data_IF_210712996583
#
_entry.id   IF_210712996583
#
_cell.length_a   1.000
_cell.length_b   1.000
_cell.length_c   1.000
_cell.angle_alpha   90.00
_cell.angle_beta   90.00
_cell.angle_gamma   90.00
#
_symmetry.space_group_name_H-M   'P 1'
#
loop_
_entity.id
_entity.type
_entity.pdbx_description
1 polymer ?
#
# COMPACT_ATOMS: atom_id res chain seq x y z
N UNK A 1 -0.17 -17.18 -9.91
CA UNK A 1 0.85 -18.12 -8.71
C UNK A 1 0.67 -18.23 -7.90
N UNK A 2 0.06 -19.54 -7.38
CA UNK A 2 0.17 -19.49 -5.77
C UNK A 2 1.52 -19.58 -4.92
N UNK A 3 1.89 -18.74 -3.38
CA UNK A 3 2.45 -18.87 -2.55
C UNK A 3 2.03 -19.83 -1.79
N UNK A 4 2.98 -20.46 -1.05
CA UNK A 4 2.58 -21.24 0.24
C UNK A 4 2.84 -20.49 1.55
N UNK A 5 1.82 -21.15 2.17
CA UNK A 5 2.18 -20.70 3.80
C UNK A 5 2.46 -21.32 4.76
N UNK A 6 3.41 -21.46 5.04
CA UNK A 6 3.97 -22.19 6.04
C UNK A 6 3.86 -22.12 7.43
N UNK A 7 3.24 -22.79 8.45
CA UNK A 7 3.11 -23.09 9.75
C UNK A 7 3.15 -24.21 10.85
N UNK A 8 3.81 -23.88 11.43
CA UNK A 8 4.06 -25.40 12.50
C UNK A 8 4.76 -26.02 11.67
N UNK A 9 4.68 -26.18 10.45
CA UNK A 9 5.50 -27.74 9.22
C UNK A 9 4.16 -27.82 8.77
N UNK A 10 2.86 -27.15 8.50
CA UNK A 10 2.11 -27.49 7.71
C UNK A 10 1.88 -26.49 6.85
N UNK A 11 1.20 -26.55 5.55
CA UNK A 11 1.71 -25.87 4.40
C UNK A 11 -0.10 -25.64 4.00
N UNK A 12 -0.61 -24.76 3.83
CA UNK A 12 -1.43 -23.74 3.36
C UNK A 12 -1.25 -22.85 1.80
N UNK A 13 -2.23 -22.33 1.45
CA UNK A 13 -1.36 -21.43 -0.18
C UNK A 13 -2.83 -20.10 0.32
N UNK A 14 -1.72 -19.45 -0.45
CA UNK A 14 -2.37 -18.40 -1.09
C UNK A 14 -2.33 -17.40 -2.20
N UNK A 15 -3.35 -17.24 -2.95
CA UNK A 15 -3.56 -16.47 -4.23
C UNK A 15 -3.14 -14.72 -4.05
N UNK A 16 -3.24 -14.45 -2.76
CA UNK A 16 -3.19 -12.77 -2.66
C UNK A 16 -3.28 -12.62 -1.37
N UNK A 17 -2.05 -11.85 -1.28
CA UNK A 17 -1.95 -11.10 0.41
C UNK A 17 -1.06 -9.74 0.10
N UNK A 18 -1.27 -8.91 1.38
CA UNK A 18 -0.92 -7.60 1.15
C UNK A 18 -0.02 -7.61 2.50
N UNK A 19 1.81 -7.72 2.00
CA UNK A 19 2.03 -6.94 3.26
C UNK A 19 3.26 -5.71 3.03
N UNK A 20 3.25 -5.01 4.34
CA UNK A 20 4.45 -4.35 4.66
C UNK A 20 5.54 -4.32 5.59
N UNK A 21 6.58 -4.48 5.58
CA UNK A 21 7.29 -4.25 7.24
C UNK A 21 7.08 -5.45 7.71
N UNK A 22 6.98 -6.46 7.06
CA UNK A 22 6.38 -7.98 7.75
C UNK A 22 5.50 -7.77 8.73
N UNK A 23 4.48 -6.72 8.59
CA UNK A 23 2.67 -6.79 8.81
C UNK A 23 1.60 -7.35 7.83
N UNK A 24 1.42 -8.39 8.02
CA UNK A 24 -0.18 -8.67 7.32
C UNK A 24 -0.87 -7.70 7.40
N UNK A 25 -1.58 -7.30 6.12
CA UNK A 25 -2.62 -6.33 6.01
C UNK A 25 -3.75 -7.13 5.88
N UNK A 26 -3.48 -7.93 4.67
CA UNK A 26 -4.02 -8.91 3.85
C UNK A 26 -4.01 -10.11 3.76
N UNK A 27 -4.68 -11.87 4.07
CA UNK A 27 -4.43 -12.88 3.63
C UNK A 27 -5.77 -13.22 2.88
N UNK A 28 -5.24 -13.51 1.75
CA UNK A 28 -6.49 -14.64 1.28
C UNK A 28 -5.53 -16.18 1.32
N UNK A 29 -6.27 -17.36 2.14
CA UNK A 29 -6.15 -18.27 2.35
C UNK A 29 -7.12 -19.32 2.17
N UNK A 30 -6.21 -20.60 1.37
CA UNK A 30 -6.93 -21.52 1.04
C UNK A 30 -6.11 -22.85 1.71
N UNK A 31 -6.91 -23.90 2.07
CA UNK A 31 -6.11 -25.28 2.61
C UNK A 31 -7.23 -25.60 3.42
N UNK A 32 -6.86 -26.85 4.97
CA UNK A 32 -7.72 -27.76 4.90
C UNK A 32 -8.68 -26.98 6.58
N UNK A 33 -10.03 -26.96 6.41
CA UNK A 33 -10.65 -25.93 7.78
C UNK A 33 -9.41 -26.16 8.58
N UNK A 34 -9.25 -27.12 9.42
CA UNK A 34 -8.18 -26.80 10.61
C UNK A 34 -6.91 -25.74 10.14
N UNK A 35 -6.06 -26.28 9.37
CA UNK A 35 -5.26 -25.67 8.92
C UNK A 35 -5.59 -24.06 8.29
N UNK A 36 -6.21 -23.65 8.05
CA UNK A 36 -7.05 -22.18 8.13
C UNK A 36 -7.44 -21.61 9.43
N UNK A 37 -7.89 -22.71 9.92
CA UNK A 37 -8.60 -22.21 11.64
C UNK A 37 -7.16 -21.51 12.01
N UNK A 38 -6.16 -22.94 12.17
CA UNK A 38 -4.94 -22.85 12.89
C UNK A 38 -3.87 -21.33 12.34
N UNK A 39 -3.73 -20.85 11.42
CA UNK A 39 -3.12 -19.98 10.65
C UNK A 39 -3.65 -18.49 10.75
N UNK A 40 -5.30 -18.25 11.06
CA UNK A 40 -6.20 -17.86 10.83
C UNK A 40 -5.82 -17.04 12.77
N UNK A 41 -5.92 -17.77 13.27
CA UNK A 41 -5.85 -17.95 15.09
C UNK A 41 -4.81 -16.94 15.53
N UNK A 42 -3.57 -17.92 14.61
CA UNK A 42 -2.14 -17.91 14.75
C UNK A 42 -2.24 -16.09 14.71
N UNK A 43 -2.33 -15.29 12.90
CA UNK A 43 -2.56 -13.85 12.56
C UNK A 43 -3.01 -13.12 13.98
N UNK A 44 -4.23 -13.71 14.52
CA UNK A 44 -5.15 -13.10 15.39
C UNK A 44 -4.54 -12.54 16.95
N UNK A 45 -3.47 -13.62 17.24
CA UNK A 45 -2.49 -13.95 18.26
C UNK A 45 -1.46 -13.25 18.31
N UNK A 46 -0.73 -12.27 16.96
CA UNK A 46 0.21 -11.87 16.91
C UNK A 46 1.54 -12.70 16.45
N UNK A 47 1.34 -14.08 16.25
CA UNK A 47 2.10 -15.23 16.26
C UNK A 47 2.53 -14.80 14.54
N UNK A 48 3.85 -15.52 14.27
CA UNK A 48 4.26 -15.24 13.24
C UNK A 48 4.36 -16.17 12.21
N UNK A 49 4.22 -16.03 11.04
CA UNK A 49 3.73 -17.17 10.13
C UNK A 49 4.35 -16.82 8.79
N UNK A 50 5.20 -17.92 7.80
CA UNK A 50 5.83 -18.00 6.67
C UNK A 50 5.72 -17.67 5.55
N UNK A 51 5.45 -16.81 4.65
CA UNK A 51 4.86 -16.82 3.57
C UNK A 51 6.25 -16.72 2.30
N UNK A 52 5.94 -18.01 1.40
CA UNK A 52 7.12 -18.00 0.32
C UNK A 52 7.38 -17.14 -0.64
N UNK A 53 8.46 -16.37 -1.04
CA UNK A 53 8.56 -15.71 -2.19
C UNK A 53 9.38 -16.12 -2.79
N UNK A 54 9.63 -15.42 -4.39
CA UNK A 54 10.33 -16.17 -5.99
C UNK A 54 11.37 -16.29 -6.00
N UNK A 55 12.04 -16.01 -4.53
CA UNK A 55 13.68 -16.56 -4.76
C UNK A 55 14.16 -16.78 -3.74
N UNK A 56 13.37 -16.65 -2.10
CA UNK A 56 14.04 -17.02 -1.04
C UNK A 56 13.55 -17.85 -0.15
N UNK A 57 14.20 -18.28 0.67
CA UNK A 57 14.06 -20.01 1.54
C UNK A 57 12.98 -19.24 2.45
N UNK A 58 11.96 -18.50 2.77
CA UNK A 58 11.43 -17.67 3.38
C UNK A 58 11.73 -16.53 3.24
N UNK A 59 10.94 -15.52 2.91
CA UNK A 59 11.08 -13.79 3.65
C UNK A 59 10.74 -13.77 5.01
N UNK A 60 11.01 -12.73 5.60
CA UNK A 60 10.97 -12.83 6.81
C UNK A 60 9.62 -12.45 7.74
N UNK A 61 9.72 -12.97 9.00
CA UNK A 61 7.94 -13.50 9.78
C UNK A 61 7.33 -12.37 9.74
N UNK A 62 6.42 -13.17 8.86
CA UNK A 62 4.98 -12.07 8.77
C UNK A 62 3.95 -12.51 10.00
N UNK A 63 3.49 -10.93 10.87
CA UNK A 63 3.36 -11.13 11.98
C UNK A 63 1.84 -10.00 11.93
N UNK A 64 1.45 -10.11 12.73
CA UNK A 64 -0.23 -9.23 12.95
C UNK A 64 0.61 -7.90 13.79
N UNK A 65 0.10 -6.82 13.95
CA UNK A 65 0.55 -5.73 14.54
C UNK A 65 -0.93 -5.58 15.42
N UNK A 66 -1.83 -6.26 15.16
CA UNK A 66 -3.07 -5.72 15.91
C UNK A 66 -4.23 -7.06 16.12
N UNK A 67 -4.98 -7.21 16.60
CA UNK A 67 -6.09 -8.25 16.79
C UNK A 67 -7.30 -7.87 16.03
N UNK A 68 -7.48 -6.95 15.58
CA UNK A 68 -8.80 -6.00 14.78
C UNK A 68 -9.05 -6.75 13.88
N UNK A 69 -9.25 -8.34 12.91
CA UNK A 69 -9.03 -8.41 11.69
C UNK A 69 -10.33 -8.64 11.45
N UNK A 70 -11.00 -9.02 10.05
CA UNK A 70 -11.96 -9.38 9.91
C UNK A 70 -11.38 -10.68 9.01
N UNK A 71 -12.56 -11.68 9.60
CA UNK A 71 -12.66 -12.73 8.73
C UNK A 71 -13.59 -13.51 8.17
N UNK A 72 -13.26 -13.81 6.84
CA UNK A 72 -14.13 -13.76 6.08
C UNK A 72 -13.89 -15.37 5.85
N UNK A 73 -15.05 -16.21 5.54
CA UNK A 73 -14.63 -18.30 5.60
C UNK A 73 -15.86 -18.20 4.51
N UNK A 74 -15.62 -19.72 3.61
CA UNK A 74 -16.13 -20.30 2.90
C UNK A 74 -15.77 -21.14 2.69
N UNK A 75 -16.87 -22.50 2.48
CA UNK A 75 -16.47 -23.57 2.05
C UNK A 75 -16.22 -24.09 0.19
N UNK A 76 -15.08 -24.13 -0.54
CA UNK A 76 -15.41 -23.82 -1.57
C UNK A 76 -15.00 -25.20 -2.73
N UNK A 77 -14.63 -26.11 -1.58
CA UNK A 77 -14.94 -27.72 -1.92
C UNK A 77 -15.09 -28.38 -0.54
N UNK A 78 -15.18 -29.80 -0.70
CA UNK A 78 -14.99 -30.79 0.67
C UNK A 78 -13.57 -31.01 0.53
N UNK A 79 -13.23 -30.60 2.34
CA UNK A 79 -12.21 -31.05 2.75
C UNK A 79 -11.12 -29.20 2.38
N UNK A 80 -11.85 -28.52 1.70
CA UNK A 80 -10.95 -26.96 1.33
C UNK A 80 -12.18 -26.12 1.58
N UNK A 81 -11.06 -25.08 2.71
CA UNK A 81 -11.72 -23.99 2.79
C UNK A 81 -10.74 -22.82 2.34
N UNK A 82 -11.77 -21.85 2.13
CA UNK A 82 -11.25 -20.59 1.57
C UNK A 82 -11.19 -19.40 2.71
N UNK A 83 -9.77 -18.63 3.37
CA UNK A 83 -10.66 -17.86 4.41
C UNK A 83 -9.66 -16.40 3.95
N UNK A 84 -10.42 -15.49 3.37
CA UNK A 84 -10.06 -13.97 3.68
C UNK A 84 -9.97 -12.99 5.13
N UNK A 85 -8.89 -13.16 5.68
CA UNK A 85 -8.25 -12.23 6.81
C UNK A 85 -7.69 -11.13 5.98
N UNK A 86 -8.28 -9.68 6.85
CA UNK A 86 -7.89 -8.31 6.56
C UNK A 86 -8.09 -7.55 7.66
N UNK A 87 -7.41 -6.35 7.73
CA UNK A 87 -7.80 -5.42 8.80
C UNK A 87 -8.68 -4.46 8.09
N UNK A 88 -10.02 -4.28 8.76
CA UNK A 88 -11.06 -3.68 8.17
C UNK A 88 -10.63 -2.54 8.08
N UNK A 89 -9.49 -1.81 8.93
CA UNK A 89 -9.72 -0.08 8.95
C UNK A 89 -8.50 0.07 7.67
N UNK A 90 -7.89 -0.89 6.89
CA UNK A 90 -7.39 -0.72 5.42
C UNK A 90 -8.32 -0.30 4.62
N UNK A 91 -9.49 -0.92 5.03
CA UNK A 91 -10.51 -0.38 3.86
C UNK A 91 -11.38 0.81 4.36
N UNK A 92 -11.04 1.50 5.79
CA UNK A 92 -11.27 2.35 6.30
C UNK A 92 -10.47 3.57 5.88
N UNK A 93 -10.10 3.36 5.26
CA UNK A 93 -8.95 4.78 4.70
C UNK A 93 -9.80 6.01 5.18
N UNK A 94 -9.57 6.61 5.99
CA UNK A 94 -9.73 8.16 7.02
C UNK A 94 -8.35 8.55 7.11
N UNK A 95 -7.60 7.87 7.40
CA UNK A 95 -5.77 7.97 7.91
C UNK A 95 -4.74 7.61 6.58
N UNK A 96 -5.42 6.99 5.51
CA UNK A 96 -5.24 6.92 4.43
C UNK A 96 -5.51 7.57 2.97
N UNK A 97 -6.06 9.06 3.93
CA UNK A 97 -6.16 10.06 2.79
C UNK A 97 -4.68 10.91 2.55
N UNK A 98 -3.52 10.39 3.57
CA UNK A 98 -2.33 11.06 3.09
C UNK A 98 -1.34 9.59 1.83
N UNK A 99 -1.95 9.05 1.59
CA UNK A 99 -1.15 8.04 0.46
C UNK A 99 -1.62 7.89 -0.48
N UNK A 100 -1.02 8.24 -1.86
CA UNK A 100 -1.31 8.18 -3.14
C UNK A 100 -0.72 6.47 -3.99
N UNK A 101 -0.92 5.73 -4.73
CA UNK A 101 -0.21 5.27 -5.56
C UNK A 101 -0.65 5.61 -7.09
N UNK A 102 0.93 5.72 -7.75
CA UNK A 102 0.90 6.56 -9.12
C UNK A 102 1.31 5.59 -10.26
N UNK A 103 0.61 5.12 -11.10
CA UNK A 103 1.10 4.13 -12.50
C UNK A 103 1.43 4.58 -12.98
N UNK A 104 2.55 4.55 -13.46
CA UNK A 104 3.67 5.55 -14.42
C UNK A 104 3.72 6.91 -14.26
N UNK A 105 4.28 6.93 -13.06
CA UNK A 105 4.31 8.52 -12.10
C UNK A 105 4.95 9.39 -13.40
N UNK A 106 4.21 10.71 -13.28
CA UNK A 106 4.46 11.95 -14.57
C UNK A 106 3.93 13.27 -13.47
N UNK A 107 4.59 14.03 -14.53
CA UNK A 107 4.31 15.88 -13.34
C UNK A 107 3.09 15.65 -13.91
N UNK A 108 2.29 15.53 -14.64
CA UNK A 108 0.74 15.47 -14.98
C UNK A 108 -0.12 14.79 -13.67
N UNK A 109 0.08 13.38 -13.94
CA UNK A 109 -0.69 12.73 -12.88
C UNK A 109 -0.41 13.28 -11.83
N UNK A 110 0.39 13.68 -10.99
CA UNK A 110 0.55 14.16 -9.78
C UNK A 110 -0.01 15.90 -9.84
N UNK A 111 0.42 16.46 -10.57
CA UNK A 111 -0.71 17.37 -10.38
C UNK A 111 -2.49 17.45 -10.38
N UNK A 112 -2.54 16.77 -11.28
CA UNK A 112 -4.27 16.59 -11.79
C UNK A 112 -4.60 15.87 -10.22
N UNK A 113 -4.12 14.71 -9.63
CA UNK A 113 -3.95 14.39 -8.21
C UNK A 113 -4.06 15.70 -7.17
N UNK A 114 -3.44 16.54 -7.46
CA UNK A 114 -3.14 17.86 -6.06
C UNK A 114 -4.31 18.75 -6.39
N UNK A 115 -4.48 19.09 -7.69
CA UNK A 115 -5.65 19.95 -8.02
C UNK A 115 -7.25 19.25 -7.71
N UNK A 116 -7.39 18.07 -7.78
CA UNK A 116 -8.35 17.61 -7.68
C UNK A 116 -8.54 17.44 -5.96
N UNK A 117 -7.33 17.28 -5.05
CA UNK A 117 -7.82 17.25 -3.55
C UNK A 117 -7.70 18.30 -3.00
N UNK A 118 -7.02 19.39 -2.85
CA UNK A 118 -6.74 20.57 -2.57
C UNK A 118 -8.00 21.58 -2.99
N UNK A 119 -8.46 22.71 -2.09
CA UNK A 119 -8.56 23.94 -3.30
C UNK A 119 -7.68 24.67 -3.46
N UNK A 120 -6.72 24.60 -3.06
CA UNK A 120 -5.46 25.23 -3.36
C UNK A 120 -5.44 25.83 -4.89
N UNK A 121 -5.08 26.85 -5.52
CA UNK A 121 -5.46 27.15 -7.18
C UNK A 121 -3.55 26.75 -7.30
N UNK A 122 -3.28 25.75 -8.43
CA UNK A 122 -2.26 25.76 -8.97
C UNK A 122 -2.08 26.19 -9.98
N UNK A 123 -1.24 26.36 -10.65
CA UNK A 123 -0.89 26.67 -12.27
C UNK A 123 -0.10 25.49 -12.40
N UNK A 124 -0.78 25.39 -14.03
CA UNK A 124 0.12 24.24 -14.65
C UNK A 124 1.57 24.58 -14.96
N UNK A 125 2.26 25.32 -14.98
CA UNK A 125 3.73 25.84 -14.88
C UNK A 125 4.57 25.22 -13.43
N UNK A 126 3.39 24.86 -12.50
CA UNK A 126 4.61 24.40 -11.47
C UNK A 126 4.42 22.98 -11.31
N UNK A 127 4.17 22.34 -12.35
CA UNK A 127 4.00 20.53 -12.78
C UNK A 127 5.42 19.94 -12.01
N UNK A 128 6.19 20.51 -12.69
CA UNK A 128 7.74 19.96 -12.32
C UNK A 128 7.87 20.54 -11.48
N UNK A 129 7.91 21.28 -10.75
CA UNK A 129 8.52 21.94 -9.45
C UNK A 129 7.54 21.06 -8.06
N UNK A 130 6.57 20.65 -8.57
CA UNK A 130 5.73 20.04 -7.77
C UNK A 130 6.10 18.38 -7.83
N UNK A 131 6.06 18.23 -9.10
CA UNK A 131 6.80 16.78 -9.06
C UNK A 131 8.51 16.59 -8.32
N UNK A 132 8.96 17.62 -8.21
CA UNK A 132 9.90 17.15 -8.14
C UNK A 132 10.22 17.47 -6.69
N UNK A 133 9.19 17.86 -6.26
CA UNK A 133 8.92 18.23 -4.36
C UNK A 133 8.74 16.84 -3.82
N UNK A 134 7.15 16.33 -4.15
CA UNK A 134 6.80 15.75 -3.28
C UNK A 134 7.00 14.39 -3.95
N UNK A 135 7.84 13.96 -5.25
CA UNK A 135 8.26 12.68 -5.45
C UNK A 135 9.59 12.24 -5.76
N UNK A 136 10.05 13.34 -6.72
CA UNK A 136 11.85 12.98 -6.67
C UNK A 136 12.47 13.18 -5.47
N UNK A 137 12.39 14.09 -4.42
CA UNK A 137 13.20 14.66 -3.67
C UNK A 137 12.60 14.51 -2.45
N UNK A 138 11.06 13.70 -2.66
CA UNK A 138 10.65 13.03 -1.24
C UNK A 138 10.96 11.97 -0.25
N UNK A 139 11.11 12.08 1.13
CA UNK A 139 11.99 10.45 1.65
C UNK A 139 10.67 9.88 2.01
N UNK A 140 9.46 9.72 1.61
CA UNK A 140 8.86 9.29 1.86
C UNK A 140 8.10 8.34 0.56
N UNK A 141 8.77 8.44 -1.04
CA UNK A 141 7.90 8.01 -1.89
C UNK A 141 9.15 6.89 -2.12
N UNK A 142 7.86 6.00 -2.32
CA UNK A 142 8.65 4.55 -2.53
C UNK A 142 8.17 3.85 -3.81
N UNK A 143 9.09 3.24 -4.38
CA UNK A 143 8.85 2.44 -5.61
C UNK A 143 8.16 1.30 -5.27
N UNK A 144 6.87 0.85 -5.80
CA UNK A 144 6.46 -0.28 -5.47
C UNK A 144 6.58 -0.78 -7.15
N UNK A 145 7.06 -2.38 -7.07
CA UNK A 145 7.26 -3.38 -7.73
C UNK A 145 6.07 -4.37 -8.19
N UNK A 146 4.81 -3.83 -9.51
CA UNK A 146 3.55 -4.60 -9.52
C UNK A 146 3.54 -4.97 -10.60
N UNK A 147 2.67 -6.39 -11.21
CA UNK A 147 3.09 -6.75 -12.12
C UNK A 147 2.35 -5.96 -12.91
N UNK A 148 3.08 -6.22 -14.28
CA UNK A 148 2.16 -5.55 -15.62
C UNK A 148 2.40 -3.91 -15.73
N UNK A 149 3.14 -3.35 -14.86
CA UNK A 149 3.41 -1.77 -15.03
C UNK A 149 4.66 -1.33 -15.28
N UNK A 150 5.77 -0.53 -15.88
CA UNK A 150 6.71 -0.50 -16.31
C UNK A 150 7.57 0.10 -14.63
N UNK A 151 6.29 1.23 -14.03
CA UNK A 151 6.58 2.20 -12.87
C UNK A 151 5.65 2.24 -11.79
N UNK A 152 5.69 1.89 -11.02
CA UNK A 152 4.53 2.64 -9.75
C UNK A 152 5.51 3.50 -8.53
N UNK A 153 4.40 4.49 -8.20
CA UNK A 153 5.13 4.76 -6.82
C UNK A 153 4.02 5.10 -5.76
N UNK A 154 4.25 4.90 -4.49
CA UNK A 154 3.22 5.26 -3.74
C UNK A 154 4.01 6.44 -3.12
N UNK A 155 3.51 7.51 -2.99
CA UNK A 155 3.87 8.99 -2.59
C UNK A 155 2.67 9.34 -0.80
N UNK A 156 3.75 10.16 -0.34
CA UNK A 156 2.73 10.32 0.80
C UNK A 156 2.11 11.77 0.04
N UNK A 157 0.98 11.88 0.15
CA UNK A 157 0.37 13.49 -0.01
C UNK A 157 0.63 14.76 0.72
N UNK A 158 1.07 15.39 0.36
CA UNK A 158 1.61 16.83 1.86
C UNK A 158 -0.23 17.21 2.45
N UNK A 159 0.34 17.73 3.49
CA UNK A 159 -0.64 18.64 4.05
C UNK A 159 -1.34 19.55 2.92
N UNK A 160 -2.50 20.24 3.57
CA UNK A 160 -2.87 21.52 2.95
C UNK A 160 -1.76 22.91 3.09
N UNK A 161 -1.61 22.32 4.29
CA UNK A 161 -0.62 23.53 5.24
C UNK A 161 0.98 23.47 3.75
N UNK A 162 1.68 22.38 4.15
CA UNK A 162 2.64 21.87 2.64
C UNK A 162 2.48 22.78 1.76
N UNK A 163 1.44 22.11 1.21
CA UNK A 163 1.17 22.26 -0.29
C UNK A 163 1.09 24.33 -0.73
N UNK A 164 0.29 24.68 0.07
CA UNK A 164 0.07 26.22 0.43
C UNK A 164 1.71 26.78 0.49
N UNK A 165 2.54 26.49 1.72
CA UNK A 165 3.51 26.88 1.93
C UNK A 165 4.50 26.64 0.64
N UNK A 166 4.55 25.35 -0.34
CA UNK A 166 5.54 25.40 -1.49
C UNK A 166 4.59 26.16 -2.10
N UNK A 167 4.15 26.56 -2.96
CA UNK A 167 3.42 27.04 -3.74
C UNK A 167 3.57 28.39 -3.49
N UNK A 168 3.65 29.37 -2.41
CA UNK A 168 3.94 30.73 -1.62
C UNK A 168 5.51 30.37 -1.96
N UNK A 169 6.51 29.91 -1.93
CA UNK A 169 7.58 29.56 -2.08
C UNK A 169 8.28 29.67 -3.54
N UNK A 170 7.53 28.79 -4.42
CA UNK A 170 7.57 28.69 -6.31
C UNK A 170 6.94 30.13 -6.22
N UNK A 171 6.22 30.94 -6.08
CA UNK A 171 5.74 32.26 -6.80
C UNK A 171 6.42 33.53 -5.86
N UNK A 172 7.51 33.10 -4.78
CA UNK A 172 8.00 34.12 -4.35
C UNK A 172 9.73 34.33 -4.91
N UNK A 173 10.16 32.80 -5.40
CA UNK A 173 11.51 32.32 -6.29
C UNK A 173 11.32 33.25 -7.82
N UNK A 174 9.49 33.38 -7.94
CA UNK A 174 9.81 33.61 -9.76
C UNK A 174 10.28 35.12 -9.40
N UNK A 175 11.20 35.87 -10.54
CA UNK A 175 11.35 37.29 -10.80
C UNK A 175 9.95 38.23 -11.70
N UNK A 176 9.00 38.81 -10.49
CA UNK A 176 8.03 39.31 -11.12
C UNK A 176 8.27 40.16 -12.51
N UNK A 177 9.00 39.97 -13.25
CA UNK A 177 8.98 40.22 -15.22
C UNK A 177 8.00 39.07 -15.93
N UNK A 178 7.33 37.98 -15.49
CA UNK A 178 6.87 36.99 -15.97
C UNK A 178 5.36 37.73 -16.39
N UNK A 179 4.99 38.71 -16.16
CA UNK A 179 3.48 39.00 -15.57
C UNK A 179 3.22 40.31 -16.86
N UNK A 180 3.24 40.43 -18.05
CA UNK A 180 2.63 41.35 -18.27
C UNK A 180 1.15 41.40 -18.82
#
# INVERSE_FOLDING_TARGET
>A
MYRKIDYMGNTAYSDRYIQMGGIVYMLSLFGTPDLVKAISSALMNKQEIRIEEENEIFSPLARSLTNKYTVMQKKVYPGVNHCIIYLKDILNIQDIQSVAVIIEPTPDKLYDLLDAKYPTPLLPEWKDELYAKFVINSPNTMQLRTFGYESVVEIELPSQEELEAEVLNIVRSEPLSSVL
#
